data_IF_170285905531
#
_entry.id   IF_170285905531
#
_cell.length_a   1.000
_cell.length_b   1.000
_cell.length_c   1.000
_cell.angle_alpha   90.00
_cell.angle_beta   90.00
_cell.angle_gamma   90.00
#
_symmetry.space_group_name_H-M   'P 1'
#
loop_
_entity.id
_entity.type
_entity.pdbx_description
1 polymer ?
#
# COMPACT_ATOMS: atom_id res chain seq x y z
N UNK A 1 -22.96 11.32 -20.54
CA UNK A 1 -22.38 10.24 -19.19
C UNK A 1 -23.63 9.29 -18.86
N UNK A 2 -23.60 7.90 -19.01
CA UNK A 2 -24.67 7.21 -18.73
C UNK A 2 -24.20 6.55 -17.60
N UNK A 3 -25.31 6.71 -16.49
CA UNK A 3 -25.29 6.23 -15.51
C UNK A 3 -25.60 4.93 -15.36
N UNK A 4 -24.35 3.69 -14.72
CA UNK A 4 -24.69 2.75 -15.02
C UNK A 4 -25.51 2.14 -13.65
N UNK A 5 -26.91 1.54 -13.29
CA UNK A 5 -27.60 1.00 -12.57
C UNK A 5 -27.72 -0.38 -12.33
N UNK A 6 -26.87 -0.96 -10.91
CA UNK A 6 -27.07 -2.47 -11.16
C UNK A 6 -28.62 -2.81 -9.80
N UNK A 7 -29.03 -3.89 -10.30
CA UNK A 7 -29.68 -4.93 -8.89
C UNK A 7 -29.04 -5.91 -8.23
N UNK A 8 -28.78 -6.29 -7.23
CA UNK A 8 -28.72 -7.76 -7.22
C UNK A 8 -29.66 -8.27 -6.86
N UNK A 9 -29.71 -9.35 -7.47
CA UNK A 9 -30.92 -10.08 -7.27
C UNK A 9 -30.27 -11.35 -6.12
N UNK A 10 -30.91 -11.24 -5.08
CA UNK A 10 -30.85 -11.90 -3.68
C UNK A 10 -32.32 -12.49 -3.84
N UNK A 11 -32.54 -13.41 -3.08
CA UNK A 11 -34.05 -14.02 -2.80
C UNK A 11 -35.03 -12.89 -2.10
N UNK A 12 -34.65 -11.73 -1.46
CA UNK A 12 -35.48 -10.81 -1.30
C UNK A 12 -35.08 -9.48 -2.67
N UNK A 13 -36.09 -8.74 -3.61
CA UNK A 13 -35.48 -7.73 -4.33
C UNK A 13 -34.96 -6.37 -3.69
N UNK A 14 -33.32 -6.18 -4.14
CA UNK A 14 -32.91 -5.08 -3.58
C UNK A 14 -33.76 -3.72 -4.61
N UNK A 15 -33.19 -2.46 -3.63
CA UNK A 15 -33.27 -1.52 -4.39
C UNK A 15 -32.50 -0.96 -5.73
N UNK A 16 -32.97 -0.66 -6.74
CA UNK A 16 -31.50 -0.27 -7.22
C UNK A 16 -30.70 1.13 -6.57
N UNK A 17 -29.68 1.29 -6.80
CA UNK A 17 -28.65 1.71 -7.13
C UNK A 17 -27.43 2.08 -7.75
N UNK A 18 -26.95 3.17 -7.76
CA UNK A 18 -25.93 3.88 -8.72
C UNK A 18 -24.96 3.28 -8.58
N UNK A 19 -23.91 2.91 -9.38
CA UNK A 19 -22.42 2.86 -9.47
C UNK A 19 -22.05 4.07 -9.71
N UNK A 20 -21.44 5.22 -8.61
CA UNK A 20 -20.34 5.75 -8.86
C UNK A 20 -18.86 5.21 -9.82
N UNK A 21 -18.15 6.07 -9.12
CA UNK A 21 -16.19 5.64 -9.66
C UNK A 21 -16.02 4.26 -9.43
N UNK A 22 -15.52 3.43 -9.46
CA UNK A 22 -14.68 2.35 -9.37
C UNK A 22 -14.88 1.13 -10.51
N UNK A 23 -14.09 -0.22 -10.23
CA UNK A 23 -14.19 -1.39 -10.97
C UNK A 23 -14.55 -2.21 -10.42
N UNK A 24 -14.91 -3.38 -11.13
CA UNK A 24 -15.99 -4.77 -10.35
C UNK A 24 -14.64 -5.36 -9.42
N UNK A 25 -15.54 -5.79 -8.63
CA UNK A 25 -14.40 -7.45 -7.80
C UNK A 25 -14.27 -8.44 -8.39
N UNK A 26 -13.08 -9.30 -8.71
CA UNK A 26 -12.89 -9.92 -9.40
C UNK A 26 -12.83 -9.78 -11.15
N UNK A 27 -13.13 -8.34 -11.30
CA UNK A 27 -12.43 -8.41 -12.39
C UNK A 27 -11.11 -8.25 -13.14
N UNK A 28 -10.56 -8.71 -13.97
CA UNK A 28 -9.09 -8.82 -14.77
C UNK A 28 -8.63 -7.52 -14.60
N UNK A 29 -9.72 -6.51 -15.41
CA UNK A 29 -9.15 -4.64 -14.75
C UNK A 29 -9.10 -4.44 -13.42
N UNK A 30 -9.96 -4.52 -12.45
CA UNK A 30 -9.28 -3.88 -11.33
C UNK A 30 -7.72 -4.32 -11.26
N UNK A 31 -7.00 -5.99 -11.37
CA UNK A 31 -6.17 -5.87 -11.39
C UNK A 31 -4.85 -5.03 -11.88
N UNK A 32 -5.57 -4.87 -12.63
CA UNK A 32 -4.42 -4.22 -13.94
C UNK A 32 -4.32 -2.78 -13.59
N UNK A 33 -5.81 -2.16 -13.49
CA UNK A 33 -5.79 -0.62 -12.97
C UNK A 33 -5.34 -0.07 -11.59
N UNK A 34 -5.24 -1.53 -10.80
CA UNK A 34 -4.49 -1.17 -9.39
C UNK A 34 -2.98 -1.64 -9.57
N UNK A 35 -2.72 -1.75 -10.35
CA UNK A 35 -0.85 -2.38 -10.64
C UNK A 35 -0.68 -0.86 -11.40
N UNK A 36 -1.55 -0.14 -12.46
CA UNK A 36 -0.93 1.23 -12.80
C UNK A 36 -0.94 1.84 -12.02
N UNK A 37 -2.21 1.79 -10.54
CA UNK A 37 -1.77 3.21 -9.75
C UNK A 37 -0.76 3.13 -8.62
N UNK A 38 -0.74 1.86 -8.74
CA UNK A 38 0.38 1.63 -7.39
C UNK A 38 1.71 1.73 -8.08
N UNK A 39 1.77 1.47 -9.59
CA UNK A 39 2.82 2.08 -10.04
C UNK A 39 3.68 3.83 -10.30
N UNK A 40 2.00 4.43 -10.75
CA UNK A 40 2.35 5.74 -10.47
C UNK A 40 2.51 6.14 -9.51
N UNK A 41 1.91 5.99 -8.30
CA UNK A 41 2.33 6.09 -7.05
C UNK A 41 3.67 6.11 -6.63
N UNK A 42 4.79 5.06 -6.76
CA UNK A 42 5.54 4.91 -6.70
C UNK A 42 6.76 5.50 -7.20
N UNK A 43 6.33 5.74 -8.53
CA UNK A 43 7.07 6.86 -9.40
C UNK A 43 7.42 8.26 -8.95
N UNK A 44 6.02 8.55 -8.49
CA UNK A 44 5.95 10.15 -7.91
C UNK A 44 6.20 10.05 -6.49
N UNK A 45 6.16 9.21 -5.86
CA UNK A 45 6.82 9.69 -4.20
C UNK A 45 8.47 9.19 -4.45
N UNK A 46 8.91 9.40 -5.80
CA UNK A 46 10.02 9.44 -5.70
C UNK A 46 11.28 7.88 -5.25
N UNK A 47 10.35 7.03 -5.15
CA UNK A 47 11.11 5.82 -5.64
C UNK A 47 12.23 5.34 -6.03
N UNK A 48 11.89 5.59 -7.08
CA UNK A 48 13.68 5.95 -8.18
C UNK A 48 14.22 6.12 -8.27
N UNK A 49 14.62 7.21 -7.32
CA UNK A 49 16.38 7.84 -6.89
C UNK A 49 16.85 7.17 -6.11
N UNK A 50 17.85 6.63 -6.56
CA UNK A 50 19.04 5.43 -6.78
C UNK A 50 19.94 5.26 -5.58
N UNK A 51 19.12 6.19 -4.48
CA UNK A 51 19.62 6.36 -3.02
C UNK A 51 18.83 5.82 -1.96
N UNK A 52 17.85 5.58 -1.85
CA UNK A 52 16.76 5.05 -1.17
C UNK A 52 17.12 3.97 -1.03
N UNK A 53 17.23 2.80 0.18
CA UNK A 53 17.00 1.35 0.14
C UNK A 53 17.97 0.51 0.59
N UNK A 54 17.61 -0.37 1.16
CA UNK A 54 18.64 -1.53 1.95
C UNK A 54 19.94 -2.58 0.03
N UNK A 55 20.67 -2.28 0.49
CA UNK A 55 21.55 -2.57 -0.67
C UNK A 55 21.82 -4.42 0.00
N UNK A 56 21.14 -5.21 -1.07
CA UNK A 56 21.29 -6.60 -1.34
C UNK A 56 21.91 -6.79 -2.64
N UNK A 57 23.16 -7.95 -2.44
CA UNK A 57 23.98 -8.12 -3.77
C UNK A 57 24.31 -6.87 -4.52
N UNK A 58 24.44 -5.86 -4.21
CA UNK A 58 25.10 -5.04 -4.91
C UNK A 58 24.20 -4.06 -5.59
N UNK A 59 21.94 -4.40 -5.41
CA UNK A 59 21.12 -3.60 -5.99
C UNK A 59 20.99 -2.88 -4.36
N UNK A 60 20.64 -1.77 -5.00
CA UNK A 60 19.29 -1.17 -3.99
C UNK A 60 18.06 -1.24 -4.29
N UNK A 61 17.62 -2.16 -2.89
CA UNK A 61 16.15 -2.60 -3.50
C UNK A 61 15.48 -1.74 -1.93
N UNK A 62 14.71 -1.02 -2.79
CA UNK A 62 13.40 0.37 -1.58
C UNK A 62 12.71 -0.44 -1.29
N UNK A 63 11.89 -1.24 -2.12
CA UNK A 63 10.72 -1.69 -2.11
C UNK A 63 10.20 -2.94 -2.13
N UNK A 64 9.63 -3.77 -1.80
CA UNK A 64 8.85 -5.43 -2.28
C UNK A 64 7.37 -5.30 -3.00
N UNK A 65 7.07 -5.38 -3.36
CA UNK A 65 5.26 -5.14 -3.73
C UNK A 65 4.93 -6.98 -4.25
N UNK A 66 3.82 -7.34 -4.02
CA UNK A 66 2.96 -8.49 -3.84
C UNK A 66 1.31 -8.38 -3.69
N UNK A 67 0.63 -8.39 -4.95
CA UNK A 67 -0.76 -7.89 -5.07
C UNK A 67 -0.95 -6.61 -4.91
N UNK A 68 -1.52 -6.42 -3.43
CA UNK A 68 -1.54 -5.31 -2.59
C UNK A 68 -0.85 -4.53 -2.07
N UNK A 69 -0.37 -5.69 -1.39
CA UNK A 69 0.57 -5.35 -0.32
C UNK A 69 2.37 -4.58 -0.61
N UNK A 70 2.60 -3.89 -0.23
CA UNK A 70 4.12 -3.37 -0.37
C UNK A 70 4.44 -3.66 0.70
N UNK A 71 5.90 -3.58 0.81
CA UNK A 71 6.99 -3.79 1.69
C UNK A 71 7.74 -2.55 1.39
N UNK A 72 8.15 -1.64 2.51
CA UNK A 72 8.92 -0.48 2.00
C UNK A 72 10.62 -1.22 3.05
N UNK A 73 11.69 -0.84 2.77
CA UNK A 73 13.20 -1.37 3.37
C UNK A 73 14.19 0.11 3.02
N UNK A 74 14.10 0.67 4.11
CA UNK A 74 15.06 1.85 4.45
C UNK A 74 15.76 1.74 5.11
N UNK A 75 16.59 2.58 5.70
CA UNK A 75 18.08 2.37 6.79
C UNK A 75 18.11 3.32 7.49
N UNK A 76 16.78 4.37 7.71
CA UNK A 76 16.47 5.53 8.16
C UNK A 76 15.03 5.26 8.70
N UNK A 77 14.81 5.81 9.69
CA UNK A 77 13.29 6.01 9.97
C UNK A 77 12.94 7.28 9.58
N UNK A 78 13.44 8.18 9.57
CA UNK A 78 12.95 9.47 8.66
C UNK A 78 12.66 9.76 7.14
N UNK A 79 13.46 9.12 6.66
CA UNK A 79 13.18 8.51 5.51
C UNK A 79 12.02 7.55 5.18
N UNK A 80 12.00 6.88 6.17
CA UNK A 80 10.76 6.11 5.92
C UNK A 80 9.56 6.49 6.09
N UNK A 81 9.59 7.63 7.22
CA UNK A 81 8.42 8.96 7.78
C UNK A 81 8.31 9.24 6.14
N UNK A 82 9.16 9.84 5.62
CA UNK A 82 8.98 11.16 4.92
C UNK A 82 8.36 10.02 3.34
N UNK A 83 8.84 8.86 2.99
CA UNK A 83 8.24 8.17 2.11
C UNK A 83 6.90 7.90 2.03
N UNK A 84 6.55 7.18 3.41
CA UNK A 84 5.05 6.87 3.94
C UNK A 84 4.37 8.14 3.72
N UNK A 85 4.57 9.43 3.80
CA UNK A 85 3.49 10.49 3.92
C UNK A 85 3.67 10.71 2.43
N UNK A 86 4.81 10.70 1.16
CA UNK A 86 4.46 10.86 -0.05
C UNK A 86 3.76 9.83 -0.82
N UNK A 87 3.83 8.59 -0.15
CA UNK A 87 2.92 7.69 -0.57
C UNK A 87 1.61 7.90 -0.27
N UNK A 88 0.81 8.36 0.63
CA UNK A 88 -0.02 8.87 1.66
C UNK A 88 -0.72 9.54 0.34
N UNK A 89 0.33 11.14 0.22
CA UNK A 89 -0.23 12.00 -0.36
C UNK A 89 -0.54 11.59 -1.95
N UNK A 90 0.19 10.68 -2.61
CA UNK A 90 0.35 10.38 -4.06
C UNK A 90 -1.34 9.74 -4.26
N UNK A 91 -0.99 8.77 -3.08
CA UNK A 91 -2.52 7.93 -3.62
C UNK A 91 -3.54 8.36 -2.90
N UNK A 92 -3.71 9.21 -2.08
CA UNK A 92 -4.88 10.45 -2.20
C UNK A 92 -5.22 10.75 -3.33
N UNK A 93 -4.34 11.76 -4.09
CA UNK A 93 -4.81 12.17 -5.74
C UNK A 93 -5.81 11.09 -6.30
N UNK A 94 -5.22 9.98 -6.54
CA UNK A 94 -5.99 9.11 -7.13
C UNK A 94 -6.78 7.98 -6.67
N UNK A 95 -7.30 8.76 -5.26
CA UNK A 95 -8.46 8.06 -4.84
C UNK A 95 -8.17 6.81 -3.69
N UNK A 96 -6.77 6.36 -3.61
CA UNK A 96 -6.49 5.68 -2.77
C UNK A 96 -6.43 5.91 -1.06
N UNK A 97 -6.83 5.21 -0.43
CA UNK A 97 -5.95 5.57 1.04
C UNK A 97 -5.21 4.56 1.82
N UNK A 98 -4.14 4.83 2.22
CA UNK A 98 -3.09 4.32 2.94
C UNK A 98 -4.00 3.49 4.52
N UNK A 99 -4.29 1.97 4.39
CA UNK A 99 -4.72 1.54 5.66
C UNK A 99 -3.51 1.41 6.53
N UNK A 100 -3.59 2.25 7.23
CA UNK A 100 -2.85 2.66 8.54
C UNK A 100 -2.54 1.53 9.43
N UNK A 101 -4.17 0.95 9.72
CA UNK A 101 -4.31 -0.05 10.88
C UNK A 101 -3.99 -1.32 10.74
N UNK A 102 -4.01 -1.65 9.66
CA UNK A 102 -3.39 -2.53 8.61
C UNK A 102 -1.15 -2.70 8.50
N UNK A 103 -0.97 -1.38 8.65
CA UNK A 103 0.34 -0.85 7.92
C UNK A 103 0.65 -1.39 9.51
N UNK A 104 2.12 -2.47 9.25
CA UNK A 104 2.87 -2.56 9.88
C UNK A 104 4.72 -1.98 10.13
N UNK A 105 5.26 -1.56 11.48
CA UNK A 105 6.44 -1.34 11.13
C UNK A 105 7.07 -2.33 11.99
N UNK A 106 8.81 -2.78 11.28
CA UNK A 106 9.33 -3.60 11.60
C UNK A 106 10.89 -2.35 11.58
N UNK A 107 11.67 -2.81 12.57
CA UNK A 107 12.90 -2.26 12.82
C UNK A 107 14.03 -3.16 13.58
N UNK A 108 15.36 -2.89 13.09
CA UNK A 108 16.23 -4.16 13.90
C UNK A 108 16.58 -3.27 15.07
N UNK A 109 16.40 -2.05 15.58
CA UNK A 109 16.39 -1.52 16.70
C UNK A 109 15.39 -1.00 17.69
N UNK A 110 15.61 -0.10 18.52
CA UNK A 110 14.26 0.60 19.61
C UNK A 110 13.95 1.99 18.80
N UNK A 111 12.62 1.53 18.62
CA UNK A 111 11.81 2.40 18.02
C UNK A 111 11.11 3.71 18.99
N UNK A 112 11.40 4.68 19.04
CA UNK A 112 11.28 5.50 20.25
C UNK A 112 9.82 6.12 19.37
N UNK A 113 9.23 6.72 18.30
CA UNK A 113 7.98 6.74 17.75
C UNK A 113 7.38 6.29 16.34
N UNK A 114 6.45 5.94 17.09
CA UNK A 114 5.38 4.90 15.86
C UNK A 114 4.29 5.47 15.28
N UNK A 115 4.56 7.38 15.44
CA UNK A 115 3.36 8.05 14.75
C UNK A 115 3.16 8.38 13.48
N UNK A 116 2.76 8.08 12.20
CA UNK A 116 2.66 8.71 10.79
C UNK A 116 0.90 9.41 11.44
N UNK A 117 1.52 11.25 10.80
CA UNK A 117 0.28 12.07 10.71
C UNK A 117 -1.06 11.64 11.67
N UNK A 118 -0.38 11.25 13.06
CA UNK A 118 -1.38 11.57 14.77
C UNK A 118 -1.70 10.01 14.51
N UNK A 119 -1.25 8.99 13.74
CA UNK A 119 -2.08 7.07 14.00
C UNK A 119 -0.51 6.50 14.55
N UNK A 120 -1.22 6.09 14.99
CA UNK A 120 -0.40 5.06 16.15
C UNK A 120 0.19 3.98 15.06
N UNK A 121 1.50 3.36 14.46
CA UNK A 121 1.28 2.26 14.00
C UNK A 121 1.72 1.13 14.71
N UNK A 122 1.24 -0.08 14.35
CA UNK A 122 1.83 -0.83 15.29
C UNK A 122 3.11 -1.74 14.69
N UNK A 123 4.07 -2.22 15.56
CA UNK A 123 5.33 -2.79 15.32
C UNK A 123 5.38 -3.99 15.87
N UNK A 124 5.91 -4.82 14.78
CA UNK A 124 6.00 -6.40 14.48
C UNK A 124 7.17 -6.44 14.73
N UNK A 125 7.88 -7.75 14.89
CA UNK A 125 8.84 -8.62 15.49
C UNK A 125 8.97 -9.72 13.81
N UNK A 126 7.06 -10.21 12.80
CA UNK A 126 7.55 -11.12 12.61
C UNK A 126 6.51 -10.38 11.32
N UNK A 127 6.43 -10.68 10.12
CA UNK A 127 5.31 -10.17 9.04
C UNK A 127 5.38 -11.02 8.39
N UNK A 128 3.76 -11.40 7.43
CA UNK A 128 3.41 -12.31 6.80
C UNK A 128 3.47 -11.15 5.05
N UNK A 129 4.46 -12.00 4.00
CA UNK A 129 4.28 -11.14 2.80
C UNK A 129 4.01 -12.09 1.69
N UNK A 130 3.01 -11.70 0.92
CA UNK A 130 2.17 -12.86 -0.04
C UNK A 130 2.03 -13.87 0.27
N UNK A 131 1.49 -14.24 1.59
CA UNK A 131 0.97 -15.67 2.38
C UNK A 131 2.13 -16.54 2.79
N UNK A 132 3.62 -15.78 2.59
CA UNK A 132 4.34 -16.70 3.28
C UNK A 132 5.12 -16.14 4.62
N UNK A 133 5.12 -16.85 5.58
CA UNK A 133 5.60 -16.43 6.92
C UNK A 133 7.02 -16.30 6.55
N UNK A 134 7.30 -14.79 7.00
CA UNK A 134 8.94 -14.55 6.78
C UNK A 134 9.42 -14.03 8.01
N UNK A 135 9.74 -14.90 8.70
CA UNK A 135 11.19 -14.89 9.77
C UNK A 135 12.14 -14.54 9.45
N UNK A 136 12.23 -12.81 9.34
CA UNK A 136 13.20 -12.07 9.54
C UNK A 136 14.05 -12.18 10.84
N UNK A 137 14.76 -12.79 11.69
CA UNK A 137 15.48 -12.37 13.03
C UNK A 137 16.65 -11.84 12.35
N UNK A 138 16.67 -10.19 12.57
CA UNK A 138 17.94 -9.49 12.77
C UNK A 138 18.65 -9.74 14.00
#
# INVERSE_FOLDING_TARGET
MQVKKQQLELDMKTDWFQIGKGVCQGCIFSLCSFNLYAEYIMQYAGLDEAQAGLKIARRNISNIRYAHDTTFMLESKEELKNLLMKVKEESEKVGLKLNIQKTKIMASGPITSRQIDGETMETVTDFYFGGFQNHYRW
#
